data_IF_124821627953
#
_entry.id   IF_124821627953
#
_cell.length_a   1.000
_cell.length_b   1.000
_cell.length_c   1.000
_cell.angle_alpha   90.00
_cell.angle_beta   90.00
_cell.angle_gamma   90.00
#
_symmetry.space_group_name_H-M   'P 1'
#
loop_
_entity.id
_entity.type
_entity.pdbx_description
1 polymer ?
#
# COMPACT_ATOMS: atom_id res chain seq x y z
N UNK A 1 -18.31 12.77 -13.07
CA UNK A 1 -17.37 12.52 -13.29
C UNK A 1 -17.09 10.90 -13.81
N UNK A 2 -15.92 11.00 -14.52
CA UNK A 2 -16.17 9.56 -15.49
C UNK A 2 -14.72 8.88 -14.33
N UNK A 3 -15.51 7.60 -13.92
CA UNK A 3 -14.87 6.35 -13.40
C UNK A 3 -13.12 5.84 -14.48
N UNK A 4 -12.40 5.71 -14.05
CA UNK A 4 -11.23 5.59 -14.99
C UNK A 4 -10.45 4.55 -13.95
N UNK A 5 -10.59 3.75 -12.93
CA UNK A 5 -9.79 2.92 -12.36
C UNK A 5 -11.02 2.10 -10.90
N UNK A 6 -11.46 1.17 -10.87
CA UNK A 6 -12.01 0.60 -9.68
C UNK A 6 -11.26 -0.46 -9.78
N UNK A 7 -10.80 -0.62 -8.43
CA UNK A 7 -10.39 -2.17 -7.71
C UNK A 7 -10.35 -2.06 -6.51
N UNK A 8 -11.26 -3.46 -5.56
CA UNK A 8 -10.19 -3.29 -4.22
C UNK A 8 -9.23 -4.22 -3.40
N UNK A 9 -9.24 -4.06 -2.80
CA UNK A 9 -7.52 -5.26 -1.82
C UNK A 9 -6.39 -4.16 -1.59
N UNK A 10 -5.57 -4.80 -1.01
CA UNK A 10 -4.55 -4.55 -0.55
C UNK A 10 -3.41 -3.70 -1.51
N UNK A 11 -3.27 -2.22 -1.08
CA UNK A 11 -2.44 -1.60 -2.05
C UNK A 11 -0.80 -1.63 -1.73
N UNK A 12 -0.64 -1.74 -0.33
CA UNK A 12 0.34 -1.60 0.33
C UNK A 12 1.05 -2.96 1.16
N UNK A 13 1.59 -3.84 0.82
CA UNK A 13 1.80 -4.72 2.26
C UNK A 13 2.72 -4.52 3.10
N UNK A 14 2.36 -3.86 4.48
CA UNK A 14 3.38 -3.90 5.44
C UNK A 14 3.51 -4.80 6.31
N UNK A 15 4.58 -5.08 6.74
CA UNK A 15 5.07 -6.07 7.85
C UNK A 15 6.30 -5.02 8.80
N UNK A 16 5.96 -5.64 10.61
CA UNK A 16 6.63 -5.21 10.99
C UNK A 16 7.45 -6.26 11.35
N UNK A 17 9.06 -6.33 12.13
CA UNK A 17 9.92 -7.37 12.52
C UNK A 17 10.45 -6.77 13.71
N UNK A 18 10.12 -7.42 14.67
CA UNK A 18 10.96 -7.09 16.67
C UNK A 18 12.48 -8.20 15.73
N UNK A 19 13.57 -7.23 16.07
CA UNK A 19 14.62 -7.36 15.62
C UNK A 19 15.27 -7.30 16.66
N UNK A 20 16.04 -8.12 17.43
CA UNK A 20 17.03 -7.70 18.41
C UNK A 20 18.61 -8.11 17.71
N UNK A 21 19.31 -6.93 18.02
CA UNK A 21 20.30 -6.51 18.05
C UNK A 21 21.72 -7.17 18.81
N UNK A 22 22.82 -7.61 17.83
CA UNK A 22 24.04 -8.01 19.04
C UNK A 22 24.37 -7.31 20.56
N UNK A 23 23.51 -6.59 20.74
CA UNK A 23 23.96 -5.93 21.84
C UNK A 23 21.92 -5.50 23.06
N UNK A 24 21.51 -6.72 22.51
CA UNK A 24 20.13 -6.62 23.15
C UNK A 24 18.90 -5.08 22.72
N UNK A 25 19.79 -4.58 22.11
CA UNK A 25 18.52 -3.64 22.07
C UNK A 25 17.41 -3.96 20.91
N UNK A 26 16.19 -3.99 20.83
CA UNK A 26 15.02 -4.06 20.66
C UNK A 26 15.12 -2.87 19.17
N UNK A 27 14.61 -3.52 17.69
CA UNK A 27 14.76 -2.54 16.74
C UNK A 27 13.44 -3.13 16.21
N UNK A 28 12.49 -1.91 15.83
CA UNK A 28 11.17 -2.37 15.10
C UNK A 28 11.40 -2.38 13.76
N UNK A 29 11.90 -3.03 12.84
CA UNK A 29 11.57 -2.93 11.12
C UNK A 29 10.98 -2.77 10.27
N UNK A 30 10.25 -2.29 9.62
CA UNK A 30 9.34 -1.65 8.93
C UNK A 30 9.48 -1.95 7.37
N UNK A 31 8.67 -2.97 6.96
CA UNK A 31 8.75 -3.20 5.20
C UNK A 31 7.66 -2.93 4.76
N UNK A 32 7.48 -2.10 3.55
CA UNK A 32 6.32 -1.98 3.05
C UNK A 32 6.51 -2.03 1.45
N UNK A 33 5.94 -2.86 1.30
CA UNK A 33 5.86 -3.59 -0.20
C UNK A 33 4.48 -3.04 -1.24
N UNK A 34 4.68 -2.33 -2.01
CA UNK A 34 3.81 -1.87 -3.00
C UNK A 34 3.05 -3.22 -3.69
N UNK A 35 1.77 -3.48 -3.82
CA UNK A 35 1.66 -5.06 -4.49
C UNK A 35 1.27 -4.19 -6.08
N UNK A 36 0.94 -5.53 -6.68
CA UNK A 36 0.29 -5.28 -7.92
C UNK A 36 -0.59 -4.14 -8.57
N UNK A 37 -1.63 -3.93 -7.61
CA UNK A 37 -2.52 -2.97 -7.51
C UNK A 37 -2.14 -1.61 -7.59
N UNK A 38 -1.15 -1.58 -6.69
CA UNK A 38 -0.42 0.21 -6.63
C UNK A 38 0.30 0.46 -7.80
N UNK A 39 0.50 -0.22 -8.74
CA UNK A 39 1.26 -0.56 -10.02
C UNK A 39 -0.01 -0.15 -10.81
N UNK A 40 -0.97 -1.16 -10.91
CA UNK A 40 -1.82 -0.98 -11.76
C UNK A 40 -2.75 0.65 -11.71
N UNK A 41 -2.53 1.32 -10.75
CA UNK A 41 -3.50 2.51 -10.50
C UNK A 41 -2.57 3.66 -10.94
N UNK A 42 -1.17 3.61 -10.60
CA UNK A 42 0.28 4.51 -10.93
C UNK A 42 -0.13 4.75 -12.50
N UNK A 43 -0.07 3.26 -13.14
CA UNK A 43 -0.33 3.30 -14.57
C UNK A 43 -1.81 4.04 -15.26
N UNK A 44 -2.86 3.79 -14.81
CA UNK A 44 -4.39 4.18 -14.90
C UNK A 44 -4.08 6.17 -14.64
N UNK A 45 -3.63 6.75 -13.78
CA UNK A 45 -3.36 7.79 -13.28
C UNK A 45 -2.31 8.83 -13.77
N UNK A 46 -1.12 8.16 -14.52
CA UNK A 46 -0.08 8.39 -15.50
C UNK A 46 -0.62 9.66 -16.74
N UNK A 47 -0.11 11.03 -16.11
CA UNK A 47 -0.52 11.90 -17.13
C UNK A 47 -1.82 12.79 -17.13
N UNK A 48 -2.37 12.32 -15.91
CA UNK A 48 -4.15 12.51 -15.85
C UNK A 48 -4.27 13.51 -14.32
N UNK A 49 -4.83 14.46 -14.64
CA UNK A 49 -5.34 15.46 -13.22
C UNK A 49 -6.73 14.34 -12.67
N UNK A 50 -6.34 14.25 -11.63
CA UNK A 50 -7.71 13.06 -11.10
C UNK A 50 -7.70 13.45 -9.52
N UNK A 51 -8.76 13.02 -8.77
CA UNK A 51 -9.08 12.58 -7.64
C UNK A 51 -9.26 11.80 -7.03
N UNK A 52 -8.31 10.96 -6.13
CA UNK A 52 -8.21 10.11 -5.95
C UNK A 52 -9.25 9.83 -4.30
N UNK A 53 -10.16 8.96 -4.16
CA UNK A 53 -11.16 8.39 -2.76
C UNK A 53 -10.81 6.96 -2.51
N UNK A 54 -10.31 7.21 -0.98
CA UNK A 54 -10.08 6.00 -0.37
C UNK A 54 -10.94 5.41 0.48
N UNK A 55 -10.83 4.08 0.49
CA UNK A 55 -12.11 3.59 1.50
C UNK A 55 -11.56 2.49 2.10
N UNK A 56 -11.72 2.74 4.13
CA UNK A 56 -11.80 0.90 4.13
C UNK A 56 -12.20 -0.20 3.86
N UNK A 57 -11.66 -1.36 3.23
CA UNK A 57 -13.04 -2.00 3.41
C UNK A 57 -12.77 -2.83 4.26
N UNK A 58 -14.06 -3.83 5.15
CA UNK A 58 -13.96 -4.66 5.89
C UNK A 58 -14.05 -6.24 5.44
N UNK A 59 -12.92 -7.07 5.88
CA UNK A 59 -12.80 -8.46 5.56
C UNK A 59 -14.10 -9.31 6.03
N UNK A 60 -14.73 -9.74 5.27
CA UNK A 60 -15.80 -10.26 5.28
C UNK A 60 -15.92 -11.91 5.97
#
# INVERSE_FOLDING_TARGET
>A
MKKIFEKEGIFVNYKEKVVKTARDDVLIHREENPTRLWWELKEAIKGKKVKIVVYEVEDK
#
